data_IF_676644197689
#
_entry.id   IF_676644197689
#
_cell.length_a   1.000
_cell.length_b   1.000
_cell.length_c   1.000
_cell.angle_alpha   90.00
_cell.angle_beta   90.00
_cell.angle_gamma   90.00
#
_symmetry.space_group_name_H-M   'P 1'
#
loop_
_entity.id
_entity.type
_entity.pdbx_description
1 polymer ?
#
# COMPACT_ATOMS: atom_id res chain seq x y z
N UNK A 1 19.61 21.17 0.62
CA UNK A 1 19.16 19.97 1.48
C UNK A 1 19.30 18.31 0.73
N UNK A 2 20.14 17.19 1.03
CA UNK A 2 19.76 16.26 0.88
C UNK A 2 18.51 15.57 0.63
N UNK A 3 17.52 15.49 0.04
CA UNK A 3 16.11 14.55 -0.20
C UNK A 3 16.50 12.93 0.80
N UNK A 4 15.22 12.92 1.67
CA UNK A 4 15.16 11.31 2.03
C UNK A 4 14.25 10.91 1.22
N UNK A 5 14.99 9.71 -0.07
CA UNK A 5 13.89 8.92 -0.73
C UNK A 5 13.30 7.41 0.31
N UNK A 6 12.06 7.53 0.13
CA UNK A 6 11.43 6.22 0.53
C UNK A 6 11.80 4.71 -0.59
N UNK A 7 12.07 3.78 0.10
CA UNK A 7 12.49 2.71 -0.25
C UNK A 7 11.81 1.43 0.28
N UNK A 8 10.96 1.14 -0.74
CA UNK A 8 10.07 -0.38 -0.16
C UNK A 8 10.63 -1.36 0.23
N UNK A 9 11.08 -1.38 1.51
CA UNK A 9 12.07 -2.45 2.68
C UNK A 9 11.55 -4.11 1.99
N UNK A 10 9.70 -4.00 2.30
CA UNK A 10 9.37 -5.65 2.43
C UNK A 10 8.08 -5.39 2.56
N UNK A 11 6.76 -5.89 1.87
CA UNK A 11 6.03 -6.32 1.50
C UNK A 11 5.07 -7.76 1.85
N UNK A 12 4.34 -7.81 2.92
CA UNK A 12 3.87 -9.30 3.19
C UNK A 12 2.19 -8.89 3.54
N UNK A 13 1.15 -10.27 3.60
CA UNK A 13 -0.08 -9.38 4.26
C UNK A 13 -0.31 -9.89 5.67
N UNK A 14 -1.11 -9.28 6.70
CA UNK A 14 -0.96 -9.81 7.92
C UNK A 14 -1.55 -11.19 8.12
N UNK A 15 -2.50 -11.40 7.14
CA UNK A 15 -3.61 -12.52 7.10
C UNK A 15 -2.95 -13.85 6.82
N UNK A 16 -2.26 -14.07 5.89
CA UNK A 16 -1.84 -15.09 5.21
C UNK A 16 -0.24 -14.70 3.72
N UNK A 17 0.24 -15.64 3.74
CA UNK A 17 1.18 -15.89 2.61
C UNK A 17 0.58 -15.20 1.01
N UNK A 18 1.22 -13.85 1.13
CA UNK A 18 0.70 -13.17 -0.04
C UNK A 18 1.08 -14.11 -1.61
N UNK A 19 1.69 -14.83 -2.06
CA UNK A 19 2.14 -15.65 -3.16
C UNK A 19 1.26 -16.95 -3.50
N UNK A 20 -0.21 -16.84 -2.56
CA UNK A 20 -0.85 -17.67 -2.66
C UNK A 20 -2.06 -17.04 -3.03
N UNK A 21 -2.32 -15.49 -3.12
CA UNK A 21 -3.58 -15.04 -3.71
C UNK A 21 -3.69 -15.02 -5.12
N UNK A 22 -2.75 -15.03 -5.71
CA UNK A 22 -2.94 -14.89 -7.33
C UNK A 22 -4.04 -16.02 -8.04
N UNK A 23 -3.44 -17.16 -7.31
CA UNK A 23 -4.77 -18.27 -7.75
C UNK A 23 -6.08 -18.49 -7.24
N UNK A 24 -5.64 -17.79 -5.94
CA UNK A 24 -6.81 -18.39 -5.16
C UNK A 24 -7.87 -17.25 -5.81
N UNK A 25 -7.82 -15.76 -6.02
CA UNK A 25 -8.59 -14.57 -6.22
C UNK A 25 -8.67 -14.86 -8.19
N UNK A 26 -8.24 -15.80 -8.83
CA UNK A 26 -7.94 -15.50 -9.96
C UNK A 26 -9.40 -15.07 -10.84
N UNK A 27 -10.45 -15.72 -10.43
CA UNK A 27 -11.98 -15.22 -10.95
C UNK A 27 -12.71 -14.87 -9.93
N UNK A 28 -12.82 -14.70 -8.36
CA UNK A 28 -13.32 -13.91 -7.92
C UNK A 28 -12.92 -12.88 -6.98
N UNK A 29 -14.49 -11.65 -6.89
CA UNK A 29 -14.31 -10.64 -5.96
C UNK A 29 -13.17 -10.51 -4.94
N UNK A 30 -12.03 -9.40 -4.63
CA UNK A 30 -11.58 -9.46 -3.52
C UNK A 30 -10.99 -8.25 -2.84
N UNK A 31 -10.81 -8.35 -1.51
CA UNK A 31 -9.96 -7.11 -1.38
C UNK A 31 -9.29 -6.98 -0.44
N UNK A 32 -7.71 -7.13 -0.14
CA UNK A 32 -7.11 -7.46 0.89
C UNK A 32 -6.02 -6.69 2.04
N UNK A 33 -5.46 -7.01 2.53
CA UNK A 33 -5.00 -6.00 3.68
C UNK A 33 -3.54 -6.39 3.41
N UNK A 34 -2.45 -5.83 2.43
CA UNK A 34 -0.91 -5.40 2.30
C UNK A 34 -0.48 -4.19 3.26
N UNK A 35 0.56 -4.92 3.74
CA UNK A 35 1.34 -4.35 4.94
C UNK A 35 2.68 -3.60 3.48
N UNK A 36 2.89 -2.65 3.19
CA UNK A 36 3.93 -2.13 2.23
C UNK A 36 4.65 -1.10 3.72
N UNK A 37 5.88 -1.79 3.73
CA UNK A 37 7.20 -1.40 4.55
C UNK A 37 7.95 -0.52 4.22
N UNK A 38 7.99 0.64 4.26
CA UNK A 38 8.90 1.79 3.71
C UNK A 38 10.10 2.65 4.90
N UNK A 39 11.03 2.52 4.52
CA UNK A 39 11.76 2.85 4.98
C UNK A 39 12.80 4.28 4.09
N UNK A 40 13.98 4.28 5.15
CA UNK A 40 14.85 5.20 4.31
C UNK A 40 15.63 4.76 3.09
N UNK A 41 16.00 4.98 2.24
CA UNK A 41 16.85 4.11 1.36
C UNK A 41 18.34 4.22 1.93
N UNK A 42 18.64 3.21 1.58
CA UNK A 42 19.88 2.79 2.46
C UNK A 42 19.96 2.86 4.04
N UNK A 43 19.43 2.63 4.93
CA UNK A 43 19.04 2.82 6.04
C UNK A 43 18.15 2.28 6.77
N UNK A 44 18.71 1.87 7.84
CA UNK A 44 17.96 0.65 8.94
C UNK A 44 16.20 1.24 9.25
N UNK A 45 15.78 0.10 9.27
CA UNK A 45 14.30 0.22 10.02
C UNK A 45 13.17 0.77 9.14
N UNK A 46 12.00 1.24 9.29
CA UNK A 46 10.61 0.79 8.40
C UNK A 46 9.51 0.93 9.05
N UNK A 47 8.28 1.54 8.22
CA UNK A 47 7.12 1.92 9.15
C UNK A 47 6.27 1.06 8.59
N UNK A 48 5.19 0.94 8.54
CA UNK A 48 3.93 0.19 7.91
C UNK A 48 3.19 1.52 7.40
N UNK A 49 2.74 1.15 5.98
CA UNK A 49 1.10 1.70 5.26
C UNK A 49 0.78 0.75 4.77
N UNK A 50 -0.76 0.55 5.69
CA UNK A 50 -1.49 -0.58 5.33
C UNK A 50 -2.95 -0.04 4.20
N UNK A 51 -2.61 -1.18 3.04
CA UNK A 51 -2.80 -1.28 1.73
C UNK A 51 -4.24 -1.89 1.34
N UNK A 52 -5.40 -1.80 1.21
CA UNK A 52 -6.56 -3.04 1.05
C UNK A 52 -6.32 -3.12 -0.64
N UNK A 53 -5.92 -4.11 -1.21
CA UNK A 53 -6.08 -4.41 -2.40
C UNK A 53 -6.86 -5.09 -3.00
N UNK A 54 -8.23 -4.42 -4.20
CA UNK A 54 -9.00 -4.89 -4.04
C UNK A 54 -8.63 -5.05 -5.93
N UNK A 55 -10.00 -5.88 -6.44
CA UNK A 55 -10.55 -5.77 -7.61
C UNK A 55 -11.91 -4.79 -7.49
N UNK A 56 -12.09 -4.62 -9.19
CA UNK A 56 -13.47 -3.89 -9.65
C UNK A 56 -14.50 -4.59 -9.16
N UNK A 57 -14.75 -5.98 -9.49
CA UNK A 57 -15.88 -6.47 -8.91
C UNK A 57 -16.10 -6.87 -7.25
N UNK A 58 -14.85 -6.46 -6.74
CA UNK A 58 -15.17 -6.14 -5.19
C UNK A 58 -15.94 -4.57 -4.62
N UNK A 59 -15.30 -3.51 -5.07
CA UNK A 59 -15.76 -1.98 -5.31
C UNK A 59 -17.09 -2.14 -5.70
N UNK A 60 -17.65 -2.72 -6.85
CA UNK A 60 -18.77 -2.74 -7.52
C UNK A 60 -19.52 -3.24 -6.27
N UNK A 61 -19.33 -4.47 -5.65
CA UNK A 61 -20.32 -4.81 -4.91
C UNK A 61 -20.40 -3.90 -3.38
N UNK A 62 -19.34 -3.55 -3.35
CA UNK A 62 -19.13 -2.43 -1.74
C UNK A 62 -19.90 -1.29 -2.11
N UNK A 63 -19.77 -1.07 -3.32
CA UNK A 63 -20.80 0.54 -3.48
C UNK A 63 -22.53 0.30 -4.05
N UNK A 64 -22.91 -1.21 -4.46
CA UNK A 64 -24.15 -1.26 -4.44
C UNK A 64 -24.54 -1.24 -2.92
N UNK A 65 -23.95 -1.43 -1.94
CA UNK A 65 -24.49 -1.46 -0.96
C UNK A 65 -24.01 -0.11 -0.17
N UNK A 66 -23.86 1.24 -0.81
CA UNK A 66 -24.12 2.53 -0.36
C UNK A 66 -22.88 3.82 -0.82
N UNK A 67 -22.39 4.81 0.16
CA UNK A 67 -21.86 5.00 0.04
C UNK A 67 -20.33 4.86 0.53
N UNK A 68 -18.95 4.66 -0.28
CA UNK A 68 -18.01 4.39 0.14
C UNK A 68 -16.89 5.01 0.08
N UNK A 69 -15.89 4.84 0.50
CA UNK A 69 -14.61 6.04 0.56
C UNK A 69 -13.40 5.32 0.09
N UNK A 70 -12.84 5.59 -1.24
CA UNK A 70 -11.74 4.67 -2.11
C UNK A 70 -10.46 4.91 -1.12
N UNK A 71 -10.16 5.85 -0.03
CA UNK A 71 -9.13 6.43 0.45
C UNK A 71 -8.12 4.97 1.28
N UNK A 72 -7.13 4.79 0.15
CA UNK A 72 -5.82 3.45 0.75
C UNK A 72 -6.43 2.44 0.10
N UNK A 73 -6.90 2.59 -0.82
CA UNK A 73 -7.70 1.25 -1.68
C UNK A 73 -6.97 1.47 -3.03
N UNK A 74 -6.33 0.08 -3.62
CA UNK A 74 -5.39 -0.38 -4.85
C UNK A 74 -5.99 -0.96 -5.59
N UNK A 75 -6.76 -0.41 -7.01
CA UNK A 75 -7.76 -1.41 -7.57
C UNK A 75 -6.37 -1.72 -8.68
N UNK A 76 -7.04 -3.08 -8.30
CA UNK A 76 -6.07 -4.05 -9.90
C UNK A 76 -7.00 -4.75 -9.99
N UNK A 77 -6.65 -5.11 -11.48
CA UNK A 77 -7.45 -5.85 -12.83
C UNK A 77 -7.36 -7.71 -12.33
N UNK A 78 -6.02 -7.87 -11.87
CA UNK A 78 -6.05 -9.23 -11.18
C UNK A 78 -4.92 -9.26 -9.93
N UNK A 79 -4.58 -10.22 -9.05
CA UNK A 79 -3.59 -10.09 -8.39
C UNK A 79 -2.88 -10.39 -8.87
N UNK A 80 -1.29 -9.38 -8.93
CA UNK A 80 -0.26 -9.94 -9.33
C UNK A 80 1.20 -8.72 -8.55
N UNK A 81 1.21 -10.08 -7.17
CA UNK A 81 2.15 -9.00 -6.61
C UNK A 81 3.61 -8.64 -7.04
N UNK A 82 3.45 -8.74 -8.12
CA UNK A 82 5.18 -8.13 -8.25
C UNK A 82 4.81 -6.94 -9.20
N UNK A 83 3.70 -6.78 -10.18
CA UNK A 83 3.07 -5.55 -10.29
C UNK A 83 2.60 -4.39 -9.62
N UNK A 84 2.37 -4.82 -8.31
CA UNK A 84 1.90 -3.97 -7.27
C UNK A 84 3.11 -4.08 -6.68
N UNK A 85 3.91 -4.77 -5.99
CA UNK A 85 5.47 -4.16 -5.80
C UNK A 85 5.93 -3.42 -6.63
N UNK A 86 6.06 -2.84 -8.16
CA UNK A 86 6.73 -2.18 -8.97
C UNK A 86 5.54 -1.18 -8.90
N UNK A 87 4.68 -0.50 -8.60
CA UNK A 87 3.89 0.21 -8.40
C UNK A 87 3.96 1.32 -7.03
N UNK A 88 4.13 0.16 -5.79
CA UNK A 88 4.75 0.82 -4.86
C UNK A 88 5.74 1.28 -4.69
N UNK A 89 6.98 1.28 -5.71
CA UNK A 89 8.44 1.45 -5.70
C UNK A 89 8.35 2.57 -6.45
N UNK A 90 7.08 2.73 -7.43
CA UNK A 90 7.16 3.78 -8.09
C UNK A 90 6.56 5.20 -7.64
N UNK A 91 5.47 4.49 -6.47
CA UNK A 91 4.90 5.59 -5.68
C UNK A 91 6.03 6.26 -4.96
N UNK A 92 6.97 5.36 -3.99
CA UNK A 92 8.13 5.42 -3.25
C UNK A 92 9.02 6.49 -3.49
N UNK A 93 9.30 6.41 -4.79
CA UNK A 93 10.59 7.60 -5.76
C UNK A 93 9.64 8.83 -6.11
N UNK A 94 8.63 8.74 -6.59
CA UNK A 94 8.29 9.72 -6.02
C UNK A 94 7.28 11.00 -4.99
N UNK A 95 7.66 9.98 -3.67
CA UNK A 95 7.47 10.47 -2.67
C UNK A 95 8.41 11.26 -1.79
N UNK A 96 9.97 11.18 -2.45
CA UNK A 96 11.23 11.92 -1.86
C UNK A 96 11.00 13.03 -1.23
N UNK A 97 11.33 13.55 -0.10
CA UNK A 97 10.95 14.95 0.75
C UNK A 97 12.31 15.52 1.51
N UNK A 98 11.76 16.39 2.41
CA UNK A 98 13.01 16.85 2.93
C UNK A 98 13.18 16.44 4.06
N UNK A 99 12.05 15.53 4.73
CA UNK A 99 12.29 14.82 5.81
C UNK A 99 11.86 13.54 5.36
N UNK A 100 11.65 12.28 6.85
CA UNK A 100 11.04 11.41 6.64
C UNK A 100 9.54 11.70 6.67
N UNK A 101 8.93 11.92 7.80
CA UNK A 101 7.95 12.84 8.11
C UNK A 101 7.27 13.29 6.69
N UNK A 102 7.79 14.13 6.30
CA UNK A 102 7.08 14.20 4.79
C UNK A 102 7.28 13.48 3.96
N UNK A 103 7.65 12.48 3.80
CA UNK A 103 7.70 11.37 2.85
C UNK A 103 7.03 10.28 2.91
N UNK A 104 6.83 10.26 4.27
CA UNK A 104 6.01 8.98 4.84
C UNK A 104 4.65 9.67 4.81
N UNK A 105 4.14 11.37 5.01
CA UNK A 105 2.56 11.96 4.73
C UNK A 105 2.28 11.83 3.10
N UNK A 106 3.39 11.58 2.56
CA UNK A 106 3.24 11.51 1.13
C UNK A 106 2.19 9.97 0.46
N UNK A 107 3.50 9.38 1.46
CA UNK A 107 3.35 7.97 0.82
C UNK A 107 1.52 7.59 1.63
N UNK A 108 1.40 7.96 3.03
CA UNK A 108 -0.01 8.16 3.54
C UNK A 108 -0.85 8.33 2.44
N UNK A 109 -1.23 8.90 1.83
CA UNK A 109 -2.43 8.86 0.71
C UNK A 109 -2.41 7.57 0.00
N UNK A 110 -1.65 6.74 -0.16
CA UNK A 110 -2.20 5.49 -1.13
C UNK A 110 -1.99 4.54 0.33
N UNK A 111 -1.60 4.56 1.09
CA UNK A 111 -1.24 3.76 2.66
C UNK A 111 -2.09 4.02 3.56
N UNK A 112 -2.40 3.52 4.75
CA UNK A 112 -2.84 4.50 6.20
C UNK A 112 -1.53 3.99 6.72
N UNK A 113 -0.94 4.56 7.09
CA UNK A 113 0.53 4.86 7.37
C UNK A 113 -0.03 4.67 9.24
N UNK A 114 1.02 3.71 10.44
CA UNK A 114 1.08 3.37 11.32
C UNK A 114 1.21 4.96 12.36
N UNK A 115 1.66 5.72 11.94
CA UNK A 115 1.43 7.08 12.77
C UNK A 115 0.61 8.45 12.39
N UNK A 116 -0.40 7.70 11.04
CA UNK A 116 -0.99 8.93 10.71
C UNK A 116 -2.17 9.10 11.93
N UNK A 117 -1.70 10.62 11.74
CA UNK A 117 -2.71 11.39 12.67
C UNK A 117 -2.10 11.06 14.47
N UNK A 118 -1.06 10.97 14.50
CA UNK A 118 -0.47 10.63 15.96
C UNK A 118 -0.25 11.75 16.30
N UNK A 119 -0.48 12.18 17.51
CA UNK A 119 -0.29 13.19 18.66
C UNK A 119 0.26 12.86 19.71
N UNK A 120 1.47 13.43 19.85
CA UNK A 120 2.21 13.07 21.20
C UNK A 120 1.57 13.79 22.68
#
# INVERSE_FOLDING_TARGET
MKLVIPELKRIHSPDKDIIEFEEEFKNDPYCILIQAMYGIHGQEGDESFDILVCNPSWIELEANNGIFSGRHYLITTRFDIDVIKKFLIDIALNCAASSWQEAAERLGRYGKWEFEDYIE
#
